data_IF_562685322068
#
_entry.id   IF_562685322068
#
_cell.length_a   1.000
_cell.length_b   1.000
_cell.length_c   1.000
_cell.angle_alpha   90.00
_cell.angle_beta   90.00
_cell.angle_gamma   90.00
#
_symmetry.space_group_name_H-M   'P 1'
#
loop_
_entity.id
_entity.type
_entity.pdbx_description
1 polymer ?
#
# COMPACT_ATOMS: atom_id res chain seq x y z
N UNK A 1 5.86 -15.33 19.95
CA UNK A 1 4.82 -14.59 19.57
C UNK A 1 3.45 -14.60 20.20
N UNK A 2 2.36 -14.48 20.96
CA UNK A 2 1.18 -14.83 20.94
C UNK A 2 0.32 -13.72 19.42
N UNK A 3 -1.07 -14.83 19.25
CA UNK A 3 -1.83 -13.30 18.30
C UNK A 3 -1.96 -12.00 19.34
N UNK A 4 -1.93 -11.09 18.35
CA UNK A 4 -2.72 -9.50 19.08
C UNK A 4 -3.65 -9.23 18.25
N UNK A 5 -4.81 -8.92 19.28
CA UNK A 5 -6.15 -7.87 18.87
C UNK A 5 -6.00 -6.47 19.57
N UNK A 6 -6.42 -5.54 18.36
CA UNK A 6 -5.96 -4.16 19.21
C UNK A 6 -7.30 -3.56 18.49
N UNK A 7 -8.19 -3.09 19.21
CA UNK A 7 -8.92 -2.41 19.37
C UNK A 7 -9.54 -1.02 19.60
N UNK A 8 -9.72 -0.02 18.63
CA UNK A 8 -9.29 1.72 19.32
C UNK A 8 -10.55 3.03 19.00
N UNK A 9 -11.41 2.74 19.64
CA UNK A 9 -12.84 3.45 19.00
C UNK A 9 -12.51 5.30 18.73
N UNK A 10 -11.66 5.31 19.14
CA UNK A 10 -10.95 6.99 18.59
C UNK A 10 -9.66 6.74 17.81
N UNK A 11 -8.69 6.19 18.28
CA UNK A 11 -7.41 6.05 17.31
C UNK A 11 -6.43 5.04 18.10
N UNK A 12 -5.32 4.76 17.35
CA UNK A 12 -4.33 4.44 17.64
C UNK A 12 -3.14 5.35 17.07
N UNK A 13 -2.24 5.41 18.08
CA UNK A 13 -0.73 6.15 17.65
C UNK A 13 0.05 5.14 18.69
N UNK A 14 0.34 4.58 17.28
CA UNK A 14 2.11 3.36 17.83
C UNK A 14 3.10 3.85 17.49
N UNK A 15 4.22 4.51 18.14
CA UNK A 15 5.79 4.93 18.62
C UNK A 15 6.49 3.97 18.87
N UNK A 16 5.81 2.17 19.25
CA UNK A 16 6.95 1.53 19.71
C UNK A 16 6.90 0.11 19.04
N UNK A 17 6.61 -1.09 19.66
CA UNK A 17 6.82 -2.15 18.79
C UNK A 17 5.22 -2.36 19.27
N UNK A 18 4.60 -3.17 18.27
CA UNK A 18 3.67 -3.92 18.47
C UNK A 18 4.20 -5.12 17.57
N UNK A 19 4.46 -6.64 18.36
CA UNK A 19 4.76 -7.58 17.65
C UNK A 19 4.11 -8.98 17.81
N UNK A 20 3.39 -9.43 17.03
CA UNK A 20 2.50 -10.88 17.03
C UNK A 20 2.75 -11.75 16.18
N UNK A 21 2.38 -13.25 15.85
CA UNK A 21 1.81 -14.31 15.06
C UNK A 21 0.96 -13.80 14.35
N UNK A 22 -0.35 -13.75 14.37
CA UNK A 22 -1.03 -12.61 13.41
C UNK A 22 -1.53 -11.04 14.53
N UNK A 23 -1.94 -10.48 13.54
CA UNK A 23 -2.34 -9.63 14.53
C UNK A 23 -3.77 -9.11 13.71
N UNK A 24 -4.76 -8.49 14.54
CA UNK A 24 -6.03 -8.07 14.22
C UNK A 24 -6.12 -6.31 14.56
N UNK A 25 -5.92 -5.47 13.88
CA UNK A 25 -6.35 -4.25 14.16
C UNK A 25 -7.12 -3.81 13.61
N UNK A 26 -8.15 -3.01 14.56
CA UNK A 26 -9.18 -2.03 14.18
C UNK A 26 -9.22 -1.01 15.18
N UNK A 27 -9.54 0.24 14.42
CA UNK A 27 -9.45 1.03 14.75
C UNK A 27 -9.76 2.52 13.94
N UNK A 28 -10.64 3.55 14.56
CA UNK A 28 -10.86 4.76 13.91
C UNK A 28 -9.92 5.38 12.91
N UNK A 29 -8.83 5.53 13.50
CA UNK A 29 -7.59 6.06 12.82
C UNK A 29 -6.33 5.39 13.15
N UNK A 30 -5.00 5.27 12.47
CA UNK A 30 -3.73 5.00 13.19
C UNK A 30 -3.12 6.24 12.30
N UNK A 31 -2.21 6.14 13.32
CA UNK A 31 -0.90 6.94 13.23
C UNK A 31 0.65 6.16 13.72
N UNK A 32 0.98 4.96 12.43
CA UNK A 32 2.30 4.35 13.19
C UNK A 32 3.54 4.94 12.32
N UNK A 33 3.74 5.50 13.60
CA UNK A 33 5.59 5.96 13.66
C UNK A 33 6.65 5.17 14.52
N UNK A 34 6.14 3.53 14.89
CA UNK A 34 7.33 3.09 15.13
C UNK A 34 7.00 2.01 14.30
N UNK A 35 7.41 -0.06 15.03
CA UNK A 35 7.12 -1.09 13.99
C UNK A 35 5.77 -1.71 14.44
N UNK A 36 5.04 -2.31 13.04
CA UNK A 36 4.30 -3.33 13.61
C UNK A 36 4.61 -4.65 12.64
N UNK A 37 5.23 -5.20 13.29
CA UNK A 37 5.82 -6.81 12.78
C UNK A 37 5.03 -7.76 12.78
N UNK A 38 4.58 -8.60 11.96
CA UNK A 38 3.75 -9.86 12.20
C UNK A 38 4.01 -10.56 11.33
N UNK A 39 4.40 -12.18 12.04
CA UNK A 39 5.14 -13.33 11.52
C UNK A 39 3.99 -13.99 10.29
N UNK A 40 2.95 -13.82 10.13
CA UNK A 40 1.97 -14.62 9.40
C UNK A 40 1.13 -13.61 9.30
N UNK A 41 -0.35 -13.23 9.78
CA UNK A 41 -1.59 -12.61 8.90
C UNK A 41 -1.46 -11.24 9.78
N UNK A 42 -1.54 -10.46 9.20
CA UNK A 42 -1.74 -8.78 9.59
C UNK A 42 -2.90 -8.28 8.99
N UNK A 43 -4.30 -8.25 9.78
CA UNK A 43 -5.85 -7.48 9.46
C UNK A 43 -5.51 -6.59 9.67
N UNK A 44 -5.41 -5.58 9.10
CA UNK A 44 -5.60 -4.12 9.62
C UNK A 44 -7.07 -2.96 8.70
N UNK A 45 -7.33 -2.71 9.76
CA UNK A 45 -9.02 -2.18 9.28
C UNK A 45 -9.38 -0.98 9.64
N UNK A 46 -9.24 0.08 9.42
CA UNK A 46 -9.40 1.84 10.08
C UNK A 46 -10.13 1.95 9.23
N UNK A 47 -11.23 2.59 9.86
CA UNK A 47 -12.37 3.47 9.64
C UNK A 47 -12.33 4.65 9.05
N UNK A 48 -11.14 5.31 9.53
CA UNK A 48 -10.99 6.79 8.73
C UNK A 48 -9.81 6.71 8.34
N UNK A 49 -8.21 7.87 8.33
CA UNK A 49 -7.14 7.42 7.95
C UNK A 49 -6.02 6.64 8.74
N UNK A 50 -5.41 5.88 7.76
CA UNK A 50 -4.05 5.76 8.33
C UNK A 50 -2.86 5.99 7.64
N UNK A 51 -2.39 6.63 8.64
CA UNK A 51 -0.64 7.24 8.36
C UNK A 51 0.38 6.28 8.74
N UNK A 52 1.37 6.01 8.13
CA UNK A 52 2.65 5.07 8.52
C UNK A 52 3.56 6.36 8.40
N UNK A 53 4.24 6.14 8.94
CA UNK A 53 6.10 6.81 9.03
C UNK A 53 6.71 5.67 9.73
N UNK A 54 6.67 4.92 10.29
CA UNK A 54 7.44 3.83 10.63
C UNK A 54 7.43 2.91 9.84
N UNK A 55 7.13 1.54 10.86
CA UNK A 55 7.09 0.28 9.26
C UNK A 55 5.73 -0.24 9.59
N UNK A 56 4.61 -1.38 8.73
CA UNK A 56 3.73 -1.76 8.76
C UNK A 56 4.80 -3.26 8.11
N UNK A 57 4.67 -4.56 8.64
CA UNK A 57 5.65 -5.90 7.81
C UNK A 57 4.60 -6.72 8.69
N UNK A 58 4.75 -7.69 7.61
CA UNK A 58 3.61 -9.12 7.88
C UNK A 58 4.85 -9.94 6.76
N UNK A 59 5.20 -10.83 7.48
CA UNK A 59 6.40 -11.70 7.19
C UNK A 59 5.26 -12.45 5.94
N UNK A 60 4.18 -12.76 6.29
CA UNK A 60 3.09 -13.38 5.75
C UNK A 60 2.04 -12.48 4.40
N UNK A 61 1.22 -12.73 5.02
CA UNK A 61 -0.15 -11.79 4.15
C UNK A 61 -0.51 -10.88 4.99
N UNK A 62 -0.93 -10.05 4.55
CA UNK A 62 -1.30 -8.40 4.92
C UNK A 62 -2.46 -8.26 4.17
N UNK A 63 -3.61 -7.54 4.86
CA UNK A 63 -4.61 -7.02 4.46
C UNK A 63 -4.68 -5.52 5.09
N UNK A 64 -4.45 -4.60 4.48
CA UNK A 64 -4.85 -2.90 5.20
C UNK A 64 -5.90 -2.17 4.24
N UNK A 65 -7.03 -2.43 4.89
CA UNK A 65 -8.18 -1.41 4.89
C UNK A 65 -8.35 -0.03 5.28
N UNK A 66 -8.05 0.95 4.89
CA UNK A 66 -8.70 2.17 5.74
C UNK A 66 -9.65 3.32 4.64
N UNK A 67 -10.08 4.19 4.86
CA UNK A 67 -10.80 5.26 3.82
C UNK A 67 -9.73 6.46 3.62
N UNK A 68 -8.71 6.62 4.03
CA UNK A 68 -7.54 7.14 3.23
C UNK A 68 -6.17 6.69 3.66
N UNK A 69 -5.13 6.14 2.70
CA UNK A 69 -3.95 5.39 3.19
C UNK A 69 -2.91 6.72 3.11
N UNK A 70 -1.78 6.92 3.68
CA UNK A 70 -0.68 7.72 3.76
C UNK A 70 0.52 6.75 3.86
N UNK A 71 1.33 6.94 3.19
CA UNK A 71 3.03 5.94 3.68
C UNK A 71 4.04 7.26 3.17
N UNK A 72 4.36 7.44 4.40
CA UNK A 72 5.10 9.04 4.28
C UNK A 72 6.66 8.66 4.05
N UNK A 73 7.61 9.62 3.22
CA UNK A 73 8.74 9.46 2.90
C UNK A 73 9.56 8.14 3.69
N UNK A 74 9.28 8.00 4.85
CA UNK A 74 10.23 7.41 5.68
C UNK A 74 9.25 5.82 6.34
N UNK A 75 7.86 6.03 5.88
CA UNK A 75 7.15 4.98 5.72
C UNK A 75 7.62 3.78 4.90
N UNK A 76 7.11 2.41 5.83
CA UNK A 76 7.69 1.03 4.90
C UNK A 76 6.46 -0.25 5.11
N UNK A 77 6.01 -0.18 4.19
CA UNK A 77 4.71 -1.33 3.76
C UNK A 77 5.29 -2.65 3.71
N UNK A 78 5.08 -3.99 3.84
CA UNK A 78 5.77 -4.87 3.33
C UNK A 78 5.14 -6.34 3.82
N UNK A 79 4.90 -7.10 2.98
CA UNK A 79 4.46 -8.09 3.10
C UNK A 79 4.64 -9.76 1.97
N UNK A 80 4.54 -10.50 2.10
CA UNK A 80 4.80 -11.68 0.98
C UNK A 80 3.54 -11.80 0.59
N UNK A 81 1.91 -11.05 0.74
CA UNK A 81 0.98 -10.79 0.05
C UNK A 81 0.56 -9.59 0.77
N UNK A 82 0.49 -8.66 -0.35
CA UNK A 82 -0.16 -7.65 0.06
C UNK A 82 -1.35 -7.50 -0.54
N UNK A 83 -2.65 -7.05 0.19
CA UNK A 83 -4.02 -6.46 -0.24
C UNK A 83 -4.02 -4.91 -0.10
N UNK A 84 -4.18 -4.43 -0.08
CA UNK A 84 -4.60 -2.86 0.19
C UNK A 84 -5.43 -2.18 -0.42
N UNK A 85 -6.47 -1.96 0.06
CA UNK A 85 -7.89 -0.98 0.25
C UNK A 85 -7.91 0.21 0.60
N UNK A 86 -7.86 1.29 -0.11
CA UNK A 86 -8.32 2.57 0.35
C UNK A 86 -9.79 2.94 -0.73
N UNK A 87 -10.87 3.55 0.66
CA UNK A 87 -12.02 3.99 -0.40
C UNK A 87 -11.89 5.52 -0.97
N UNK A 88 -11.20 5.75 -0.69
CA UNK A 88 -10.66 7.15 -1.47
C UNK A 88 -8.95 7.06 -1.91
N UNK A 89 -8.07 7.68 -1.28
CA UNK A 89 -6.86 7.58 -1.61
C UNK A 89 -6.03 7.62 -1.14
N UNK A 90 -4.61 6.55 -1.75
CA UNK A 90 -3.56 5.72 -1.42
C UNK A 90 -2.30 7.20 -1.91
N UNK A 91 -1.90 7.49 -0.96
CA UNK A 91 -0.14 8.38 -0.90
C UNK A 91 1.20 7.52 -0.96
N UNK A 92 1.59 7.31 -1.75
CA UNK A 92 2.66 6.38 -1.33
C UNK A 92 4.21 7.51 -1.10
N UNK A 93 4.62 8.06 -0.69
CA UNK A 93 6.41 8.37 -0.45
C UNK A 93 6.82 7.81 -0.27
N UNK A 94 7.12 6.40 0.50
CA UNK A 94 7.75 5.95 1.06
C UNK A 94 7.95 4.55 0.06
N UNK A 95 7.79 3.05 0.72
CA UNK A 95 7.77 1.88 0.25
C UNK A 95 6.57 0.90 0.14
N UNK A 96 6.10 0.63 -0.45
CA UNK A 96 5.46 -1.11 -0.25
C UNK A 96 5.96 -1.91 -1.16
N UNK A 97 6.24 -2.50 -0.60
CA UNK A 97 7.41 -4.21 -0.59
C UNK A 97 6.46 -5.07 -1.00
N UNK A 98 6.52 -6.43 -1.88
CA UNK A 98 6.30 -7.76 -1.60
C UNK A 98 6.20 -8.81 -2.65
N UNK A 99 5.91 -10.07 -2.46
CA UNK A 99 5.89 -10.68 -3.72
C UNK A 99 4.24 -10.71 -4.45
N UNK A 100 3.76 -10.70 -4.23
CA UNK A 100 1.94 -10.01 -4.94
C UNK A 100 1.23 -8.64 -3.53
N UNK A 101 1.57 -8.10 -4.43
CA UNK A 101 0.57 -6.98 -4.00
C UNK A 101 -0.73 -6.13 -5.10
N UNK A 102 -1.50 -6.20 -4.82
CA UNK A 102 -2.75 -5.97 -5.00
C UNK A 102 -3.27 -4.64 -4.34
N UNK A 103 -3.72 -3.26 -4.98
CA UNK A 103 -4.05 -2.21 -4.81
C UNK A 103 -5.54 -1.76 -5.08
N UNK A 104 -6.24 -1.55 -4.27
CA UNK A 104 -7.19 -0.81 -5.00
C UNK A 104 -7.34 0.45 -4.37
N UNK A 105 -8.07 1.45 -4.62
CA UNK A 105 -8.19 2.73 -4.53
C UNK A 105 -8.68 3.60 -5.20
N UNK A 106 -9.53 4.86 -5.08
CA UNK A 106 -10.29 5.44 -5.53
C UNK A 106 -9.26 6.41 -6.65
N UNK A 107 -8.50 6.70 -6.27
CA UNK A 107 -6.59 7.04 -6.76
C UNK A 107 -5.75 6.78 -6.68
N UNK A 108 -4.26 6.46 -6.97
CA UNK A 108 -3.20 6.31 -6.59
C UNK A 108 -2.19 7.66 -7.23
N UNK A 109 -1.44 7.94 -5.87
CA UNK A 109 -0.42 8.80 -6.33
C UNK A 109 0.92 8.29 -5.43
N UNK A 110 1.74 7.61 -6.61
CA UNK A 110 2.87 7.07 -5.81
C UNK A 110 4.32 8.05 -6.31
N UNK A 111 4.71 8.58 -5.39
CA UNK A 111 5.32 8.94 -5.29
C UNK A 111 6.93 9.17 -5.09
N UNK A 112 7.36 7.35 -4.16
CA UNK A 112 8.03 6.48 -4.11
C UNK A 112 8.26 5.08 -4.75
N UNK A 113 8.19 3.97 -3.83
CA UNK A 113 8.16 3.03 -4.72
C UNK A 113 6.80 1.93 -4.36
N UNK A 114 6.36 1.20 -5.23
CA UNK A 114 5.65 0.28 -5.08
C UNK A 114 6.66 -0.90 -6.24
N UNK A 115 6.97 -1.94 -5.25
CA UNK A 115 7.61 -2.82 -5.84
C UNK A 115 6.50 -4.49 -5.42
N UNK A 116 6.59 -5.46 -6.89
CA UNK A 116 6.34 -6.51 -6.28
C UNK A 116 7.61 -7.25 -7.04
N UNK A 117 7.69 -8.36 -6.47
CA UNK A 117 8.95 -9.50 -6.97
C UNK A 117 7.73 -10.30 -7.83
N UNK A 118 6.93 -10.56 -8.13
CA UNK A 118 5.96 -11.81 -8.99
C UNK A 118 4.74 -11.27 -9.84
N UNK A 119 3.72 -10.55 -9.00
CA UNK A 119 2.71 -9.68 -9.61
C UNK A 119 2.25 -8.28 -8.57
N UNK A 120 2.42 -7.00 -9.76
CA UNK A 120 1.60 -5.77 -8.97
C UNK A 120 0.42 -5.42 -9.61
N UNK A 121 -0.81 -5.57 -8.73
CA UNK A 121 -2.07 -5.04 -9.55
C UNK A 121 -2.70 -4.22 -8.83
N UNK A 122 -2.77 -3.11 -9.88
CA UNK A 122 -3.02 -1.75 -9.56
C UNK A 122 -4.37 -1.19 -9.93
N UNK A 123 -5.64 -1.20 -9.09
CA UNK A 123 -7.10 -0.99 -9.44
C UNK A 123 -7.63 0.60 -8.85
N UNK A 124 -7.94 1.35 -10.22
CA UNK A 124 -8.36 2.28 -9.17
C UNK A 124 -9.29 3.28 -10.44
N UNK A 125 -10.75 3.25 -10.05
CA UNK A 125 -11.72 3.81 -10.68
C UNK A 125 -11.44 5.57 -11.08
N UNK A 126 -10.69 6.21 -10.16
CA UNK A 126 -10.07 7.78 -10.62
C UNK A 126 -8.83 7.39 -11.56
N UNK A 127 -7.89 8.37 -10.90
CA UNK A 127 -6.38 8.66 -11.73
C UNK A 127 -5.25 7.91 -10.44
N UNK A 128 -4.03 7.07 -11.50
CA UNK A 128 -3.04 7.03 -10.72
C UNK A 128 -2.02 7.85 -11.69
N UNK A 129 -1.17 8.68 -10.93
CA UNK A 129 -0.09 9.50 -11.03
C UNK A 129 1.07 8.52 -10.28
N UNK A 130 2.29 8.44 -11.29
CA UNK A 130 3.48 7.63 -10.77
C UNK A 130 4.74 9.26 -11.12
N UNK A 131 4.98 9.23 -10.01
CA UNK A 131 6.40 10.16 -9.87
C UNK A 131 7.40 9.46 -9.20
N UNK A 132 7.58 8.24 -8.87
CA UNK A 132 8.44 7.43 -8.27
C UNK A 132 8.26 6.12 -9.13
N UNK A 133 8.13 5.06 -8.68
CA UNK A 133 8.76 3.91 -8.98
C UNK A 133 7.15 2.81 -9.35
N UNK A 134 6.65 1.90 -10.14
CA UNK A 134 5.70 1.11 -9.89
C UNK A 134 6.96 0.18 -10.66
N UNK A 135 6.66 -1.41 -9.79
CA UNK A 135 7.93 -2.32 -10.70
C UNK A 135 7.05 -3.35 -10.44
N UNK A 136 6.88 -4.51 -10.95
CA UNK A 136 7.28 -6.32 -10.84
C UNK A 136 8.25 -7.03 -11.74
N UNK A 137 8.75 -7.97 -10.99
CA UNK A 137 9.99 -8.88 -11.36
C UNK A 137 9.29 -9.58 -12.10
N UNK A 138 7.52 -9.74 -12.22
CA UNK A 138 6.85 -10.63 -13.37
C UNK A 138 5.23 -10.22 -13.72
N UNK A 139 4.36 -10.11 -13.84
CA UNK A 139 3.30 -9.63 -14.57
C UNK A 139 2.67 -7.97 -13.70
N UNK A 140 2.66 -6.87 -14.69
CA UNK A 140 1.96 -5.70 -13.95
C UNK A 140 0.31 -5.58 -14.62
N UNK A 141 -0.57 -5.62 -13.65
CA UNK A 141 -1.91 -5.16 -13.97
C UNK A 141 -1.92 -3.70 -13.37
N UNK A 142 -2.28 -2.49 -14.70
CA UNK A 142 -2.78 -1.01 -13.97
C UNK A 142 -3.73 -0.68 -14.67
N UNK A 143 -5.01 -0.83 -14.23
CA UNK A 143 -6.30 -0.04 -14.63
C UNK A 143 -6.96 1.16 -14.14
N UNK A 144 -6.76 2.39 -14.85
CA UNK A 144 -7.00 3.41 -13.84
C UNK A 144 -7.70 4.01 -15.08
N UNK A 145 -8.65 5.27 -14.83
CA UNK A 145 -9.57 6.05 -15.59
C UNK A 145 -8.56 7.05 -16.21
N UNK A 146 -7.42 7.05 -15.83
CA UNK A 146 -6.35 8.38 -15.99
C UNK A 146 -5.12 7.84 -15.53
N UNK A 147 -4.28 7.68 -16.54
CA UNK A 147 -2.87 7.44 -16.18
C UNK A 147 -1.64 8.76 -16.48
N UNK A 148 -1.25 9.26 -15.15
CA UNK A 148 0.14 9.85 -15.85
C UNK A 148 1.45 9.63 -15.20
N UNK A 149 2.37 8.94 -15.91
CA UNK A 149 3.79 8.77 -15.62
C UNK A 149 4.65 10.13 -15.69
N UNK A 150 4.78 10.34 -14.53
CA UNK A 150 5.32 11.62 -14.62
C UNK A 150 6.87 11.93 -14.96
N UNK A 151 7.81 12.53 -15.68
CA UNK A 151 9.10 12.44 -16.09
C UNK A 151 10.49 12.16 -15.03
N UNK A 152 9.66 11.97 -14.08
CA UNK A 152 10.52 11.21 -12.75
C UNK A 152 10.30 9.52 -12.45
N UNK A 153 8.92 9.36 -13.55
CA UNK A 153 8.35 8.01 -12.71
C UNK A 153 8.75 7.12 -13.64
N UNK A 154 8.67 6.20 -13.45
CA UNK A 154 9.48 4.45 -13.90
C UNK A 154 8.10 3.36 -13.67
N UNK A 155 7.93 3.19 -14.68
CA UNK A 155 6.90 1.79 -14.76
C UNK A 155 7.32 0.51 -15.43
N UNK A 156 7.42 -0.68 -14.86
CA UNK A 156 8.60 -1.88 -15.43
C UNK A 156 8.03 -2.84 -15.11
N UNK A 157 7.91 -4.12 -15.78
CA UNK A 157 7.70 -5.06 -15.28
C UNK A 157 7.85 -6.02 -16.53
N UNK A 158 8.09 -7.11 -16.20
CA UNK A 158 8.47 -8.45 -17.35
C UNK A 158 6.89 -8.55 -18.20
N UNK A 159 5.86 -8.89 -17.60
CA UNK A 159 4.97 -8.80 -18.42
C UNK A 159 3.83 -7.35 -17.71
N UNK A 160 3.27 -6.92 -19.27
CA UNK A 160 2.70 -5.62 -18.48
C UNK A 160 1.16 -5.63 -19.28
N UNK A 161 0.48 -5.37 -18.12
CA UNK A 161 -1.36 -4.88 -19.10
C UNK A 161 -1.40 -3.73 -18.35
N UNK A 162 -1.60 -2.57 -19.56
CA UNK A 162 -2.12 -1.16 -18.75
C UNK A 162 -3.45 -0.90 -19.53
N UNK A 163 -4.35 -0.29 -18.70
CA UNK A 163 -6.02 -0.04 -19.31
C UNK A 163 -6.16 1.08 -18.64
N UNK A 164 -6.39 2.20 -19.72
CA UNK A 164 -6.69 3.78 -18.94
C UNK A 164 -8.10 3.68 -19.95
N UNK A 165 -9.11 4.74 -19.55
CA UNK A 165 -10.71 5.42 -19.76
C UNK A 165 -10.64 6.04 -20.55
N UNK A 166 -9.62 7.08 -19.74
CA UNK A 166 -9.70 8.52 -20.70
C UNK A 166 -8.54 8.64 -21.19
N UNK A 167 -6.63 8.35 -20.69
CA UNK A 167 -5.99 8.86 -21.30
C UNK A 167 -4.76 8.08 -20.55
N UNK A 168 -3.78 8.11 -21.28
CA UNK A 168 -2.30 7.61 -20.96
C UNK A 168 -1.33 8.53 -21.00
N UNK A 169 -0.24 9.44 -20.44
CA UNK A 169 0.60 9.91 -20.74
C UNK A 169 1.70 9.88 -20.07
N UNK A 170 2.79 9.29 -20.80
CA UNK A 170 3.82 9.02 -20.36
C UNK A 170 5.21 9.88 -20.50
N UNK A 171 5.79 10.04 -19.53
CA UNK A 171 6.69 10.87 -19.58
C UNK A 171 8.50 11.02 -18.97
N UNK A 172 8.27 9.70 -18.84
CA UNK A 172 9.37 9.40 -18.34
C UNK A 172 9.79 7.90 -19.04
#
# INVERSE_FOLDING_TARGET
AKDAVIHSDTGLLNQGLVDGVSVALESQTVDNQGKLQVRHTADVAVAGAFSNSGTLQADGDMSLTAANIVNTSTGAIAAKGAVIHSDTGLLNQGSVDGTNVLIRAQSLDNQGRLQALNSLDLVTPGAVTNSGTLQSGGGLNLAAANIVNTSTGAIAAKDAVIHSDTGLLNQG
#
